data_IF_066880524978
#
_entry.id   IF_066880524978
#
_cell.length_a   1.000
_cell.length_b   1.000
_cell.length_c   1.000
_cell.angle_alpha   90.00
_cell.angle_beta   90.00
_cell.angle_gamma   90.00
#
_symmetry.space_group_name_H-M   'P 1'
#
loop_
_entity.id
_entity.type
_entity.pdbx_description
1 polymer ?
#
# COMPACT_ATOMS: atom_id res chain seq x y z
N UNK A 1 -3.22 16.69 3.58
CA UNK A 1 -2.77 15.70 2.50
C UNK A 1 -4.50 16.27 1.95
N UNK A 2 -4.08 16.50 0.52
CA UNK A 2 -5.24 16.60 -0.21
C UNK A 2 -5.69 15.75 -1.02
N UNK A 3 -6.06 14.24 -0.51
CA UNK A 3 -6.42 12.92 -1.29
C UNK A 3 -7.91 13.10 -1.11
N UNK A 4 -8.68 12.28 -2.11
CA UNK A 4 -10.14 12.19 -2.46
C UNK A 4 -10.45 11.38 -1.42
N UNK A 5 -11.45 11.33 -1.22
CA UNK A 5 -12.03 10.37 -0.16
C UNK A 5 -11.30 8.66 -0.02
N UNK A 6 -10.89 8.29 -1.45
CA UNK A 6 -10.46 6.69 -1.62
C UNK A 6 -9.09 6.41 -1.16
N UNK A 7 -8.66 7.97 -1.51
CA UNK A 7 -7.34 7.79 -0.37
C UNK A 7 -7.34 8.22 0.45
N UNK A 8 -8.04 8.65 1.44
CA UNK A 8 -8.13 9.32 2.79
C UNK A 8 -8.53 7.75 3.03
N UNK A 9 -9.39 7.15 2.46
CA UNK A 9 -9.59 5.48 3.59
C UNK A 9 -8.73 4.72 2.92
N UNK A 10 -8.01 4.24 2.00
CA UNK A 10 -6.85 3.51 1.86
C UNK A 10 -5.34 4.00 2.72
N UNK A 11 -5.55 5.46 2.97
CA UNK A 11 -4.46 5.66 4.39
C UNK A 11 -4.88 5.52 5.56
N UNK A 12 -6.23 5.71 5.65
CA UNK A 12 -6.87 4.79 6.92
C UNK A 12 -6.40 3.26 7.28
N UNK A 13 -6.53 3.00 6.43
CA UNK A 13 -6.32 1.20 6.42
C UNK A 13 -5.03 1.22 6.86
N UNK A 14 -4.17 1.48 5.76
CA UNK A 14 -2.83 1.59 6.26
C UNK A 14 -1.96 1.84 7.37
N UNK A 15 -2.48 3.01 7.93
CA UNK A 15 -2.49 3.86 9.30
C UNK A 15 -2.87 2.39 10.27
N UNK A 16 -3.92 2.07 10.18
CA UNK A 16 -4.14 1.25 11.62
C UNK A 16 -3.21 0.09 11.67
N UNK A 17 -2.61 -0.54 10.55
CA UNK A 17 -1.99 -1.53 10.42
C UNK A 17 -0.10 -1.66 9.87
N UNK A 18 -0.08 -0.89 9.94
CA UNK A 18 1.48 -0.71 9.80
C UNK A 18 2.72 -0.87 10.46
N UNK A 19 2.22 -0.32 11.84
CA UNK A 19 3.02 -0.12 12.94
C UNK A 19 3.17 -2.18 12.91
N UNK A 20 4.14 -2.95 13.52
CA UNK A 20 4.60 -4.22 13.65
C UNK A 20 4.50 -4.95 12.26
N UNK A 21 4.12 -4.21 11.38
CA UNK A 21 4.20 -4.87 9.69
C UNK A 21 5.74 -5.10 9.12
N UNK A 22 6.44 -6.04 8.75
CA UNK A 22 7.49 -6.51 7.86
C UNK A 22 7.61 -5.61 6.95
N UNK A 23 8.97 -5.55 6.47
CA UNK A 23 9.26 -4.61 4.70
C UNK A 23 8.59 -5.72 3.65
N UNK A 24 8.84 -6.79 3.71
CA UNK A 24 8.28 -8.32 3.07
C UNK A 24 6.90 -7.90 2.64
N UNK A 25 6.33 -8.00 4.11
CA UNK A 25 4.70 -7.99 4.39
C UNK A 25 4.23 -6.75 3.80
N UNK A 26 4.73 -5.54 3.98
CA UNK A 26 4.33 -4.58 3.10
C UNK A 26 4.06 -4.32 1.59
N UNK A 27 5.62 -5.19 1.44
CA UNK A 27 5.63 -5.51 -0.44
C UNK A 27 4.77 -6.18 -0.90
N UNK A 28 4.16 -7.04 -0.25
CA UNK A 28 3.73 -8.32 -0.64
C UNK A 28 1.65 -7.72 -0.77
N UNK A 29 1.50 -6.89 0.15
CA UNK A 29 0.73 -6.44 0.27
C UNK A 29 0.35 -5.21 -0.95
N UNK A 30 1.66 -4.62 -1.37
CA UNK A 30 1.22 -3.92 -2.08
C UNK A 30 1.17 -4.63 -3.43
N UNK A 31 1.74 -5.52 -3.73
CA UNK A 31 1.24 -6.67 -4.88
C UNK A 31 0.06 -6.87 -5.00
N UNK A 32 -0.50 -7.30 -4.15
CA UNK A 32 -1.63 -8.30 -3.70
C UNK A 32 -3.17 -7.10 -3.93
N UNK A 33 -2.53 -5.80 -3.47
CA UNK A 33 -3.63 -4.60 -4.15
C UNK A 33 -3.84 -4.20 -5.19
N UNK A 34 -2.32 -4.67 -6.01
CA UNK A 34 -2.34 -3.78 -7.46
C UNK A 34 -3.02 -5.54 -8.26
N UNK A 35 -2.84 -6.21 -7.90
CA UNK A 35 -3.15 -7.88 -8.50
C UNK A 35 -4.91 -7.50 -8.51
N UNK A 36 -5.74 -8.01 -7.09
CA UNK A 36 -7.22 -6.74 -6.89
C UNK A 36 -7.35 -6.06 -7.52
N UNK A 37 -6.74 -4.51 -8.04
CA UNK A 37 -7.51 -3.24 -8.84
C UNK A 37 -7.06 -3.75 -10.35
N UNK A 38 -6.50 -4.73 -10.75
CA UNK A 38 -5.47 -4.53 -12.15
C UNK A 38 -5.99 -5.88 -13.14
N UNK A 39 -5.97 -7.54 -12.38
CA UNK A 39 -6.07 -8.19 -12.43
C UNK A 39 -6.99 -9.30 -12.35
N UNK A 40 -8.01 -9.00 -11.32
CA UNK A 40 -9.44 -9.39 -10.77
C UNK A 40 -9.02 -10.17 -9.55
N UNK A 41 -8.01 -10.12 -9.29
CA UNK A 41 -7.09 -10.86 -7.72
C UNK A 41 -7.65 -10.77 -6.63
N UNK A 42 -7.61 -11.83 -5.80
CA UNK A 42 -8.45 -11.53 -4.16
C UNK A 42 -8.30 -10.71 -3.66
N UNK A 43 -8.70 -10.14 -2.69
CA UNK A 43 -8.43 -8.93 -1.47
C UNK A 43 -8.07 -9.41 -0.47
N UNK A 44 -6.67 -8.85 -0.07
CA UNK A 44 -5.97 -9.35 1.23
C UNK A 44 -6.51 -9.76 1.78
N UNK A 45 -5.45 -10.47 3.12
CA UNK A 45 -6.54 -11.39 4.05
C UNK A 45 -5.83 -11.18 5.22
N UNK A 46 -6.39 -11.55 6.21
CA UNK A 46 -5.59 -11.45 8.19
C UNK A 46 -5.77 -10.14 8.45
N UNK A 47 -4.70 -9.57 8.80
CA UNK A 47 -4.98 -7.76 9.48
C UNK A 47 -5.05 -6.78 8.42
N UNK A 48 -5.14 -7.48 6.88
CA UNK A 48 -4.94 -6.45 5.93
C UNK A 48 -6.40 -6.67 5.29
N UNK A 49 -7.62 -7.78 5.75
CA UNK A 49 -8.89 -7.35 5.04
C UNK A 49 -9.78 -6.43 4.98
N UNK A 50 -9.65 -5.64 5.88
CA UNK A 50 -10.04 -4.37 5.61
C UNK A 50 -9.92 -3.52 4.02
N UNK A 51 -8.95 -3.79 3.64
CA UNK A 51 -8.77 -3.81 2.24
C UNK A 51 -9.82 -4.19 1.09
N UNK A 52 -10.52 -5.32 1.45
CA UNK A 52 -11.11 -5.59 0.62
C UNK A 52 -12.58 -4.35 0.61
N UNK A 53 -12.42 -3.54 1.22
CA UNK A 53 -13.44 -2.49 1.30
C UNK A 53 -13.58 -1.54 0.04
N UNK A 54 -11.93 -1.50 -0.63
CA UNK A 54 -11.59 -1.09 -1.76
C UNK A 54 -11.81 -1.58 -3.05
N UNK A 55 -12.52 -3.07 -3.05
CA UNK A 55 -12.35 -3.85 -4.16
C UNK A 55 -13.67 -3.50 -5.13
N UNK A 56 -14.35 -2.94 -5.08
CA UNK A 56 -15.08 -2.04 -5.74
C UNK A 56 -14.57 -0.86 -6.76
N UNK A 57 -13.61 -0.45 -6.31
CA UNK A 57 -12.52 -0.03 -7.00
C UNK A 57 -11.82 -0.47 -8.13
N UNK A 58 -11.84 -1.52 -7.92
CA UNK A 58 -11.45 -2.63 -9.55
C UNK A 58 -11.97 -2.16 -10.72
N UNK A 59 -13.37 -1.55 -10.77
CA UNK A 59 -14.19 -1.22 -11.68
C UNK A 59 -13.72 0.75 -12.60
N UNK A 60 -12.96 1.04 -11.66
CA UNK A 60 -12.90 2.17 -11.52
C UNK A 60 -11.68 2.65 -11.88
N UNK A 61 -10.89 2.20 -13.20
CA UNK A 61 -9.81 2.62 -13.24
C UNK A 61 -9.15 4.18 -13.24
N UNK A 62 -9.48 5.09 -13.19
CA UNK A 62 -9.14 6.41 -12.91
C UNK A 62 -8.97 7.13 -11.46
N UNK A 63 -9.41 5.53 -10.09
CA UNK A 63 -9.22 6.07 -9.64
C UNK A 63 -8.10 4.84 -8.59
N UNK A 64 -7.52 4.07 -9.18
CA UNK A 64 -6.68 3.15 -9.04
C UNK A 64 -4.89 3.71 -8.59
N UNK A 65 -4.88 5.02 -9.28
CA UNK A 65 -3.52 5.96 -9.40
C UNK A 65 -3.78 6.01 -7.31
N UNK A 66 -4.99 6.81 -7.42
CA UNK A 66 -4.88 7.81 -5.91
C UNK A 66 -5.61 6.62 -5.02
N UNK A 67 -5.43 5.82 -5.31
CA UNK A 67 -6.34 4.31 -3.95
C UNK A 67 -4.55 3.52 -3.39
N UNK A 68 -3.71 2.85 -4.88
CA UNK A 68 -2.49 2.64 -5.02
C UNK A 68 -1.46 3.76 -3.99
N UNK A 69 -1.73 4.77 -3.91
CA UNK A 69 -0.90 6.12 -3.45
C UNK A 69 0.04 5.43 -2.36
N UNK A 70 -0.64 5.03 -1.60
CA UNK A 70 -0.80 5.24 -0.12
C UNK A 70 0.28 3.56 0.34
N UNK A 71 0.13 2.64 -0.53
CA UNK A 71 0.79 1.56 -0.90
C UNK A 71 2.31 1.77 -1.41
N UNK A 72 2.36 2.63 -2.26
CA UNK A 72 3.59 2.99 -3.10
C UNK A 72 4.31 3.55 -2.34
N UNK A 73 3.51 4.83 -1.84
CA UNK A 73 4.69 6.27 -0.69
C UNK A 73 5.17 4.87 0.10
N UNK A 74 5.01 3.65 1.13
CA UNK A 74 4.93 2.70 2.07
C UNK A 74 6.36 2.17 2.02
N UNK A 75 6.31 1.28 0.37
CA UNK A 75 7.18 1.03 0.14
C UNK A 75 8.29 1.54 -0.32
N UNK A 76 7.90 2.11 -0.97
CA UNK A 76 9.17 3.47 -1.12
C UNK A 76 10.19 4.09 -0.20
N UNK A 77 9.29 4.31 0.63
CA UNK A 77 9.86 4.72 1.82
C UNK A 77 10.93 3.40 2.21
N UNK A 78 10.25 2.74 2.69
CA UNK A 78 11.49 1.49 2.94
C UNK A 78 12.50 1.60 2.68
N UNK A 79 12.58 1.65 1.28
CA UNK A 79 13.28 1.38 -0.21
C UNK A 79 14.69 2.11 0.25
N UNK A 80 13.86 3.48 0.22
CA UNK A 80 15.05 4.61 1.02
C UNK A 80 15.61 4.37 2.84
N UNK A 81 15.53 3.69 3.61
CA UNK A 81 15.69 3.56 4.61
C UNK A 81 17.04 2.10 4.31
N UNK A 82 16.19 1.34 3.52
CA UNK A 82 17.53 0.16 3.35
C UNK A 82 18.62 0.61 2.41
N UNK A 83 18.43 1.91 1.44
CA UNK A 83 19.32 2.15 0.80
C UNK A 83 19.69 2.79 1.48
N UNK A 84 19.71 3.77 2.69
CA UNK A 84 20.92 4.52 3.42
C UNK A 84 21.18 3.77 4.11
N UNK A 85 20.80 2.54 5.44
CA UNK A 85 21.18 1.88 5.87
C UNK A 85 22.58 0.96 5.00
N UNK A 86 22.99 0.75 3.65
CA UNK A 86 23.91 0.14 3.01
C UNK A 86 24.54 0.97 2.16
N UNK A 87 24.62 2.22 2.51
CA UNK A 87 25.61 3.23 2.47
C UNK A 87 26.19 3.39 3.78
N UNK A 88 28.04 2.75 3.51
CA UNK A 88 28.77 3.51 5.24
C UNK A 88 28.48 4.74 5.11
N UNK A 89 28.33 5.21 6.73
CA UNK A 89 28.35 6.47 6.83
C UNK A 89 29.81 7.10 6.44
N UNK A 90 29.65 8.03 5.62
CA UNK A 90 31.21 8.86 5.22
C UNK A 90 31.26 9.79 6.36
N UNK A 91 32.63 9.04 7.21
CA UNK A 91 33.36 9.90 8.00
C UNK A 91 34.14 11.36 7.50
#
# INVERSE_FOLDING_TARGET
MKACALGQASSSIMASHVVGSTASELRDLRETVRKMLKENGSPPQGKWADIALLEPVRDYKARHASTMLTFDAVVDAIGQIEAKAKQPASA
#
